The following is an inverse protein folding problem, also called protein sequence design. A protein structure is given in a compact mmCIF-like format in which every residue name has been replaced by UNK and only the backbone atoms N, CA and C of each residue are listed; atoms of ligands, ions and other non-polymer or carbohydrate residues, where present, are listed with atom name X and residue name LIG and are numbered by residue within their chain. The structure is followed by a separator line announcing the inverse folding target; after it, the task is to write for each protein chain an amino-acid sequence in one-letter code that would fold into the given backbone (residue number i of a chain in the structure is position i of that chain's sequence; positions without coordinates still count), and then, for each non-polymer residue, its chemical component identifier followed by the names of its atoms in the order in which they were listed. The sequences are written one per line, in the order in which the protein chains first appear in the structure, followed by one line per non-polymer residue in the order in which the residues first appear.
data_IF_996089702247
#
_entry.id   IF_996089702247
#
_cell.length_a   1.000
_cell.length_b   1.000
_cell.length_c   1.000
_cell.angle_alpha   90.00
_cell.angle_beta   90.00
_cell.angle_gamma   90.00
#
_symmetry.space_group_name_H-M   'P 1'
#
loop_
_entity.id
_entity.type
_entity.pdbx_description
1 polymer ?
#
# COMPACT_ATOMS: atom_id res chain seq x y z
N UNK A 1 -0.94 4.04 28.52
CA UNK A 1 -0.43 2.39 27.92
C UNK A 1 -1.05 1.67 28.72
N UNK A 2 -1.59 0.47 28.28
CA UNK A 2 -1.99 -0.53 29.24
C UNK A 2 -0.40 -1.84 29.36
N UNK A 3 0.57 -2.12 30.42
CA UNK A 3 1.14 -2.38 30.38
C UNK A 3 1.27 -3.93 31.07
N UNK A 4 1.50 -4.98 30.17
CA UNK A 4 1.27 -6.56 30.40
C UNK A 4 2.16 -7.75 30.46
N UNK A 5 1.79 -8.68 31.20
CA UNK A 5 3.03 -9.69 30.63
C UNK A 5 2.22 -10.65 29.93
N UNK A 6 3.53 -10.65 28.81
CA UNK A 6 3.38 -11.22 27.23
C UNK A 6 2.56 -12.42 27.77
N UNK A 7 1.61 -13.65 27.39
CA UNK A 7 1.17 -14.50 27.18
C UNK A 7 0.14 -15.13 26.04
N UNK A 8 0.57 -16.47 25.82
CA UNK A 8 -1.00 -16.70 24.57
C UNK A 8 -2.27 -16.29 24.62
N UNK A 9 -2.54 -15.70 25.86
CA UNK A 9 -3.88 -15.11 26.24
C UNK A 9 -3.84 -13.95 25.84
N UNK A 10 -3.20 -12.83 26.67
CA UNK A 10 -3.08 -11.60 26.46
C UNK A 10 -2.51 -11.14 25.06
N UNK A 11 -2.00 -11.75 24.10
CA UNK A 11 -1.50 -11.46 22.99
C UNK A 11 -3.19 -11.59 22.10
N UNK A 12 -3.80 -13.32 22.42
CA UNK A 12 -5.07 -12.94 21.49
C UNK A 12 -5.97 -11.93 21.78
N UNK A 13 -6.20 -11.40 23.45
CA UNK A 13 -6.75 -10.19 23.40
C UNK A 13 -6.65 -8.81 23.02
N UNK A 14 -5.05 -9.09 23.01
CA UNK A 14 -4.85 -7.56 21.86
C UNK A 14 -4.97 -7.58 20.12
N UNK A 15 -4.56 -8.90 20.13
CA UNK A 15 -5.38 -9.09 18.39
C UNK A 15 -6.83 -9.10 18.13
N UNK A 16 -7.54 -9.34 19.29
CA UNK A 16 -8.62 -8.91 19.02
C UNK A 16 -9.22 -7.62 19.22
N UNK A 17 -8.72 -7.13 20.23
CA UNK A 17 -8.63 -5.33 20.67
C UNK A 17 -8.35 -4.62 18.87
N UNK A 18 -7.27 -5.23 18.42
CA UNK A 18 -6.43 -4.42 17.34
C UNK A 18 -7.63 -4.39 16.29
N UNK A 19 -8.24 -5.86 15.93
CA UNK A 19 -8.99 -6.14 14.89
C UNK A 19 -10.52 -5.53 14.81
N UNK A 20 -10.70 -4.90 16.14
CA UNK A 20 -11.64 -3.75 15.85
C UNK A 20 -11.63 -2.86 14.88
N UNK A 21 -9.96 -2.27 14.76
CA UNK A 21 -10.07 -1.22 13.47
C UNK A 21 -10.56 -1.56 12.25
N UNK A 22 -10.50 -2.97 12.20
CA UNK A 22 -10.33 -3.55 10.79
C UNK A 22 -11.36 -2.28 10.21
N UNK A 23 -11.45 -1.81 8.51
CA UNK A 23 -12.83 -1.17 8.01
C UNK A 23 -13.41 -2.29 7.54
N UNK A 24 -12.88 -3.79 8.09
CA UNK A 24 -14.62 -4.57 8.00
C UNK A 24 -15.49 -4.78 8.69
N UNK A 25 -15.15 -3.79 9.35
CA UNK A 25 -16.44 -3.76 10.70
C UNK A 25 -16.66 -2.54 10.71
N UNK A 26 -16.90 -1.65 9.01
CA UNK A 26 -17.54 -0.22 9.47
C UNK A 26 -18.98 -0.44 8.56
N UNK A 27 -19.06 -1.48 8.87
CA UNK A 27 -20.65 -2.20 7.78
C UNK A 27 -21.55 -0.65 7.37
N UNK A 28 -21.72 0.04 8.94
CA UNK A 28 -22.36 1.33 8.50
C UNK A 28 -21.97 2.13 8.13
N UNK A 29 -21.53 2.73 7.04
CA UNK A 29 -20.28 2.69 5.85
C UNK A 29 -20.70 2.34 4.32
N UNK A 30 -20.89 1.28 4.84
CA UNK A 30 -21.15 0.90 3.19
C UNK A 30 -22.08 0.60 2.27
N UNK A 31 -23.23 0.77 2.65
CA UNK A 31 -24.47 1.26 2.31
C UNK A 31 -24.47 2.98 1.51
N UNK A 32 -23.85 3.76 2.40
CA UNK A 32 -22.98 5.12 2.15
C UNK A 32 -22.47 4.73 0.30
N UNK A 33 -21.33 4.26 0.88
CA UNK A 33 -20.14 4.18 -0.15
C UNK A 33 -20.41 3.63 -1.58
N UNK A 34 -21.63 2.19 -1.49
CA UNK A 34 -22.13 1.77 -2.92
C UNK A 34 -23.17 2.73 -3.32
N UNK A 35 -24.04 3.17 -2.56
CA UNK A 35 -24.74 4.61 -3.03
C UNK A 35 -24.18 5.46 -4.39
N UNK A 36 -22.70 5.76 -3.30
CA UNK A 36 -22.25 7.12 -4.08
C UNK A 36 -21.49 6.24 -5.25
N UNK A 37 -20.70 5.03 -5.35
CA UNK A 37 -20.16 4.48 -6.40
C UNK A 37 -21.07 4.29 -7.61
N UNK A 38 -22.93 3.62 -6.81
CA UNK A 38 -23.70 3.34 -8.07
C UNK A 38 -24.16 4.40 -9.05
N UNK A 39 -24.17 5.75 -8.19
CA UNK A 39 -24.42 7.39 -8.70
C UNK A 39 -23.61 7.67 -9.73
N UNK A 40 -22.24 7.41 -9.44
CA UNK A 40 -20.46 7.84 -10.13
C UNK A 40 -20.53 6.80 -11.40
N UNK A 41 -20.98 5.70 -11.35
CA UNK A 41 -20.96 4.49 -12.21
C UNK A 41 -22.22 5.16 -13.57
N UNK A 42 -23.59 5.42 -12.79
CA UNK A 42 -24.61 5.66 -13.36
C UNK A 42 -24.74 7.48 -14.05
N UNK A 43 -24.36 8.11 -13.06
CA UNK A 43 -24.33 9.30 -13.74
C UNK A 43 -23.19 10.07 -13.99
N UNK A 44 -21.57 9.55 -13.94
CA UNK A 44 -20.65 10.24 -14.42
C UNK A 44 -20.22 11.72 -13.94
N UNK A 45 -19.88 12.40 -14.55
CA UNK A 45 -19.30 13.75 -13.88
C UNK A 45 -20.47 14.98 -12.83
N UNK A 46 -21.70 14.44 -13.32
CA UNK A 46 -23.11 14.73 -12.63
C UNK A 46 -22.72 14.64 -11.49
N UNK A 47 -23.01 13.19 -11.23
CA UNK A 47 -22.76 12.87 -9.41
C UNK A 47 -21.72 13.37 -8.93
N UNK A 48 -20.62 13.08 -9.54
CA UNK A 48 -18.66 13.42 -9.23
C UNK A 48 -18.76 14.70 -8.94
N UNK A 49 -19.82 15.79 -9.31
CA UNK A 49 -19.61 17.05 -9.28
C UNK A 49 -20.47 17.54 -8.31
N UNK A 50 -21.54 16.72 -8.04
CA UNK A 50 -22.71 16.68 -7.16
C UNK A 50 -21.99 16.63 -6.29
N UNK A 51 -21.16 15.44 -5.58
CA UNK A 51 -20.64 15.34 -4.71
C UNK A 51 -19.50 15.89 -3.59
N UNK A 52 -18.92 16.15 -4.99
CA UNK A 52 -17.47 17.03 -4.58
C UNK A 52 -18.13 18.57 -4.40
N UNK A 53 -18.99 19.08 -4.36
CA UNK A 53 -19.80 20.73 -3.98
C UNK A 53 -19.94 20.21 -2.24
N UNK A 54 -21.47 18.74 -2.06
CA UNK A 54 -21.86 18.26 -1.08
C UNK A 54 -20.33 17.92 0.08
N UNK A 55 -19.16 17.16 -0.33
CA UNK A 55 -18.52 16.95 0.62
C UNK A 55 -17.23 17.89 0.96
N UNK A 56 -16.45 18.45 -0.21
CA UNK A 56 -15.42 19.14 -0.07
C UNK A 56 -16.02 20.49 -0.13
N UNK A 57 -17.57 21.18 -0.17
CA UNK A 57 -18.17 22.57 -0.40
C UNK A 57 -17.38 23.09 -1.58
N UNK A 58 -16.81 22.98 -2.62
CA UNK A 58 -16.58 23.63 -3.81
C UNK A 58 -16.86 22.91 -5.06
N UNK A 59 -17.79 23.87 -5.96
CA UNK A 59 -17.82 23.78 -7.38
C UNK A 59 -17.12 23.54 -7.74
N UNK A 60 -16.98 22.20 -8.73
CA UNK A 60 -16.05 21.90 -9.97
C UNK A 60 -16.88 21.75 -11.36
N UNK A 61 -16.37 22.15 -12.52
CA UNK A 61 -17.11 21.86 -13.51
C UNK A 61 -15.91 20.90 -14.80
N UNK A 62 -16.25 21.05 -15.56
CA UNK A 62 -15.69 20.05 -16.35
C UNK A 62 -13.89 20.44 -16.63
N UNK A 63 -14.27 22.01 -16.65
CA UNK A 63 -13.43 23.30 -17.08
C UNK A 63 -11.91 23.62 -15.89
N UNK A 64 -12.90 22.93 -14.82
CA UNK A 64 -12.27 23.36 -13.73
C UNK A 64 -11.61 22.05 -12.87
N UNK A 65 -11.81 21.19 -13.69
CA UNK A 65 -11.65 19.75 -12.32
C UNK A 65 -10.17 19.60 -12.56
N UNK A 66 -9.72 19.12 -13.56
CA UNK A 66 -8.23 19.18 -14.25
C UNK A 66 -7.37 20.50 -13.27
N UNK A 67 -6.34 20.40 -12.92
CA UNK A 67 -5.43 20.99 -12.41
C UNK A 67 -4.69 21.91 -13.62
N UNK A 68 -3.95 22.83 -14.48
CA UNK A 68 -3.83 23.11 -15.06
C UNK A 68 -2.34 23.62 -14.95
N UNK A 69 -1.46 23.68 -15.93
CA UNK A 69 -0.03 23.95 -15.93
C UNK A 69 0.03 25.34 -15.42
N UNK A 70 -0.67 26.50 -15.75
CA UNK A 70 -0.36 27.54 -14.74
C UNK A 70 -0.60 27.45 -12.92
N UNK A 71 -1.67 26.35 -12.63
CA UNK A 71 -1.93 26.22 -11.10
C UNK A 71 -0.67 25.71 -10.46
N UNK A 72 0.38 24.79 -11.65
CA UNK A 72 1.41 23.73 -11.07
C UNK A 72 2.25 25.16 -11.39
N UNK A 73 2.59 25.79 -12.34
CA UNK A 73 3.65 27.25 -12.16
C UNK A 73 3.73 28.10 -10.96
N UNK A 74 1.91 28.22 -10.38
CA UNK A 74 1.86 28.94 -9.04
C UNK A 74 2.13 28.39 -7.93
N UNK A 75 1.86 26.76 -7.93
CA UNK A 75 2.57 25.80 -7.17
C UNK A 75 3.89 26.07 -6.80
N UNK A 76 4.74 26.11 -7.68
CA UNK A 76 6.42 25.96 -7.24
C UNK A 76 6.62 27.60 -7.23
N UNK A 77 6.11 28.90 -7.37
CA UNK A 77 6.36 29.77 -7.00
C UNK A 77 5.81 30.17 -4.74
N UNK A 78 5.10 29.30 -4.72
CA UNK A 78 4.20 29.05 -3.38
C UNK A 78 5.09 28.48 -2.33
N UNK A 79 5.85 27.39 -3.00
CA UNK A 79 6.63 26.43 -2.12
C UNK A 79 7.79 26.91 -1.88
N UNK A 80 8.10 26.63 -0.91
CA UNK A 80 9.69 26.88 -0.60
C UNK A 80 11.14 26.22 -0.50
N UNK A 81 11.60 27.35 -1.21
CA UNK A 81 13.38 26.37 -1.84
C UNK A 81 13.42 25.70 -1.10
N UNK A 82 13.85 25.49 -0.26
CA UNK A 82 14.68 25.04 0.74
C UNK A 82 13.14 23.37 0.92
N UNK A 83 12.13 23.57 0.75
CA UNK A 83 10.85 22.18 1.09
C UNK A 83 11.27 21.56 -0.68
N UNK A 84 11.34 22.24 -1.42
CA UNK A 84 11.24 21.87 -2.83
C UNK A 84 12.87 20.83 -3.17
N UNK A 85 14.00 21.93 -2.53
CA UNK A 85 15.02 20.73 -2.34
C UNK A 85 14.79 19.47 -1.67
N UNK A 86 14.44 19.36 -0.37
CA UNK A 86 13.92 18.18 -0.02
C UNK A 86 13.67 17.61 -0.29
N UNK A 87 12.19 17.49 -1.26
CA UNK A 87 11.09 16.98 -2.17
C UNK A 87 12.38 15.86 -2.74
N UNK A 88 13.01 16.96 -3.50
CA UNK A 88 14.08 16.00 -5.02
C UNK A 88 14.74 15.38 -3.96
N UNK A 89 15.79 15.15 -2.80
CA UNK A 89 16.33 14.51 -2.26
C UNK A 89 16.27 13.21 -2.16
N UNK A 90 14.43 13.58 -1.09
CA UNK A 90 13.61 12.26 -0.94
C UNK A 90 13.19 11.66 -2.19
N UNK A 91 12.84 11.90 -3.19
CA UNK A 91 12.42 11.76 -4.17
C UNK A 91 13.78 10.67 -5.28
N UNK A 92 14.78 10.99 -5.44
CA UNK A 92 15.81 10.30 -5.33
C UNK A 92 16.26 9.32 -5.01
N UNK A 93 16.45 9.50 -3.34
CA UNK A 93 16.53 7.97 -2.66
C UNK A 93 15.00 7.02 -2.39
N UNK A 94 13.99 7.15 -2.64
CA UNK A 94 12.81 6.56 -3.11
C UNK A 94 12.71 5.79 -5.01
N UNK A 95 13.43 7.00 -5.71
CA UNK A 95 13.82 6.38 -7.19
C UNK A 95 14.97 4.97 -6.73
N UNK A 96 15.73 5.36 -6.42
CA UNK A 96 16.95 4.34 -6.28
C UNK A 96 16.92 3.08 -5.49
N UNK A 97 15.47 3.47 -4.91
CA UNK A 97 15.02 2.35 -4.01
C UNK A 97 14.57 1.28 -4.59
N UNK A 98 13.13 2.06 -5.11
CA UNK A 98 12.01 1.00 -6.59
C UNK A 98 13.03 0.82 -7.55
N UNK A 99 14.14 1.59 -8.14
CA UNK A 99 14.88 0.58 -9.71
C UNK A 99 15.22 -0.56 -8.99
N UNK A 100 15.66 -0.87 -7.92
CA UNK A 100 16.12 -2.44 -7.55
C UNK A 100 15.21 -3.56 -7.25
N UNK A 101 13.81 -2.92 -7.24
CA UNK A 101 12.68 -3.79 -7.80
C UNK A 101 12.45 -4.36 -8.84
N UNK A 102 12.89 -3.59 -10.07
CA UNK A 102 12.60 -4.00 -11.55
C UNK A 102 12.57 -5.12 -11.97
N UNK A 103 12.20 -5.60 -12.84
CA UNK A 103 12.02 -6.85 -13.12
C UNK A 103 11.81 -7.17 -14.76
N UNK A 104 12.34 -8.06 -15.18
CA UNK A 104 12.97 -8.45 -16.80
C UNK A 104 11.92 -9.29 -17.10
N UNK A 105 11.88 -9.42 -18.37
CA UNK A 105 10.95 -10.74 -18.99
C UNK A 105 12.29 -11.53 -19.53
N UNK A 106 11.70 -12.76 -19.16
CA UNK A 106 12.87 -13.75 -19.61
C UNK A 106 12.57 -14.90 -19.84
N UNK A 107 13.25 -16.11 -21.04
CA UNK A 107 13.07 -16.95 -21.81
C UNK A 107 13.66 -18.19 -21.53
N UNK A 108 13.50 -19.44 -21.27
CA UNK A 108 13.94 -20.36 -21.17
C UNK A 108 13.93 -21.48 -22.91
N UNK A 109 14.84 -22.34 -23.49
CA UNK A 109 14.37 -22.68 -24.73
C UNK A 109 15.09 -24.37 -24.50
N UNK A 110 14.70 -25.21 -24.98
CA UNK A 110 15.30 -26.24 -25.26
C UNK A 110 15.81 -26.93 -26.44
N UNK A 111 16.56 -27.58 -26.84
CA UNK A 111 17.51 -28.03 -27.81
C UNK A 111 16.02 -28.72 -28.94
N UNK A 112 15.09 -29.23 -28.42
CA UNK A 112 14.02 -29.41 -29.58
C UNK A 112 12.92 -28.61 -29.58
N UNK A 113 13.40 -27.36 -29.64
CA UNK A 113 12.80 -26.36 -30.14
C UNK A 113 11.28 -25.73 -28.99
N UNK A 114 11.31 -26.18 -27.87
CA UNK A 114 10.64 -25.30 -27.33
C UNK A 114 11.14 -24.23 -26.26
N UNK A 115 10.31 -23.15 -26.23
CA UNK A 115 10.64 -22.09 -25.42
C UNK A 115 9.51 -21.41 -24.54
N UNK A 116 9.79 -21.64 -22.94
CA UNK A 116 8.98 -21.07 -22.05
C UNK A 116 9.18 -19.82 -21.62
N UNK A 117 8.61 -19.11 -21.12
CA UNK A 117 9.08 -17.46 -20.65
C UNK A 117 8.21 -16.48 -20.36
N UNK A 118 8.65 -15.78 -19.23
CA UNK A 118 7.11 -14.59 -18.76
C UNK A 118 7.98 -13.64 -19.41
N UNK A 119 6.68 -12.79 -20.04
CA UNK A 119 6.42 -11.29 -20.24
C UNK A 119 5.87 -10.35 -19.27
N UNK A 120 6.96 -9.87 -18.79
CA UNK A 120 6.50 -8.72 -17.67
C UNK A 120 6.02 -7.46 -18.25
N UNK A 121 5.12 -6.56 -18.21
CA UNK A 121 4.43 -5.85 -18.60
C UNK A 121 4.23 -4.66 -17.96
N UNK A 122 4.17 -3.68 -17.48
CA UNK A 122 3.43 -2.08 -16.72
C UNK A 122 1.69 -2.48 -17.37
N UNK A 123 1.42 -1.68 -16.33
CA UNK A 123 -0.51 -1.33 -16.23
C UNK A 123 -0.16 -0.42 -17.38
N UNK A 124 -1.56 0.16 -17.70
CA UNK A 124 -1.39 0.96 -18.84
C UNK A 124 -1.76 2.12 -18.25
N UNK A 125 -2.43 2.29 -16.84
CA UNK A 125 -3.02 3.35 -16.43
C UNK A 125 -3.27 3.20 -15.00
N UNK A 126 -2.61 3.75 -13.82
CA UNK A 126 -2.69 4.08 -12.45
C UNK A 126 -3.20 5.20 -11.95
N UNK A 127 -4.70 5.05 -11.26
CA UNK A 127 -4.75 6.00 -10.66
C UNK A 127 -4.52 6.04 -9.09
N UNK A 128 -3.77 7.40 -8.71
CA UNK A 128 -3.30 7.90 -7.41
C UNK A 128 -4.29 8.50 -6.56
N UNK A 129 -4.79 7.71 -5.28
CA UNK A 129 -5.22 8.79 -4.54
C UNK A 129 -4.54 9.55 -3.39
N UNK A 130 -4.80 10.88 -3.36
CA UNK A 130 -4.19 12.20 -2.35
C UNK A 130 -4.91 12.13 -1.05
N UNK A 131 -4.70 11.80 -0.07
CA UNK A 131 -6.18 12.28 0.98
C UNK A 131 -5.51 14.29 0.90
N UNK A 132 -6.60 14.65 1.35
CA UNK A 132 -6.44 16.09 1.60
C UNK A 132 -6.77 16.31 3.06
N UNK A 133 -7.36 18.14 3.11
CA UNK A 133 -8.42 18.09 4.71
C UNK A 133 -7.16 18.51 5.53
N UNK A 134 -7.17 18.59 6.80
CA UNK A 134 -5.63 18.97 8.06
C UNK A 134 -4.43 18.85 7.39
N UNK A 135 -3.77 17.60 6.98
CA UNK A 135 -2.48 17.67 6.33
C UNK A 135 -2.66 17.69 5.91
N UNK A 136 -1.09 17.97 4.77
CA UNK A 136 -0.34 17.45 3.34
C UNK A 136 0.01 16.53 2.99
N UNK A 137 0.33 15.63 2.09
CA UNK A 137 0.94 14.58 2.14
C UNK A 137 1.79 14.77 0.79
N UNK A 138 2.91 15.38 0.88
CA UNK A 138 3.93 15.21 -0.02
C UNK A 138 4.89 14.15 -0.61
N UNK A 139 5.26 13.73 0.63
CA UNK A 139 5.45 11.85 0.53
C UNK A 139 4.53 10.87 0.22
N UNK A 140 3.37 10.92 0.42
CA UNK A 140 2.40 10.07 -0.03
C UNK A 140 2.41 10.04 -1.45
N UNK A 141 2.44 11.31 -2.01
CA UNK A 141 2.44 11.42 -3.26
C UNK A 141 3.80 10.71 -4.18
N UNK A 142 5.31 11.04 -3.35
CA UNK A 142 6.03 10.66 -3.63
C UNK A 142 6.42 9.14 -4.43
N UNK A 143 5.70 8.17 -2.60
CA UNK A 143 5.87 7.04 -2.63
C UNK A 143 4.69 6.16 -3.33
N UNK A 144 3.34 6.89 -3.71
CA UNK A 144 2.89 6.01 -4.96
C UNK A 144 3.11 6.73 -6.20
N UNK A 145 3.20 7.38 -6.34
CA UNK A 145 4.14 7.48 -8.00
C UNK A 145 5.20 7.19 -8.79
N UNK A 146 6.12 7.52 -7.89
CA UNK A 146 7.83 6.69 -8.21
C UNK A 146 7.55 5.69 -8.20
N UNK A 147 7.27 4.02 -7.54
CA UNK A 147 7.45 2.96 -8.12
C UNK A 147 6.10 2.56 -9.22
N UNK A 148 5.38 3.69 -9.27
CA UNK A 148 4.87 3.06 -10.94
C UNK A 148 5.74 3.84 -11.80
N UNK A 149 6.33 5.03 -11.96
CA UNK A 149 7.12 5.60 -13.16
C UNK A 149 8.46 4.35 -13.40
N UNK A 150 8.90 4.08 -12.03
CA UNK A 150 10.46 2.86 -12.36
C UNK A 150 9.28 1.63 -12.56
N UNK A 151 8.16 1.39 -12.30
CA UNK A 151 7.30 0.03 -13.48
C UNK A 151 7.69 0.37 -15.06
N UNK A 152 7.17 1.93 -15.40
CA UNK A 152 7.14 2.04 -16.91
C UNK A 152 5.74 2.38 -16.92
N UNK A 153 4.81 2.54 -16.00
CA UNK A 153 3.66 2.95 -15.92
C UNK A 153 3.60 4.33 -17.46
N UNK A 154 2.78 4.41 -18.91
CA UNK A 154 2.83 5.46 -19.85
C UNK A 154 2.13 6.42 -18.63
N UNK A 155 0.69 5.94 -18.31
CA UNK A 155 -0.37 7.11 -17.62
C UNK A 155 -0.43 7.22 -16.19
N UNK A 156 -0.39 8.30 -15.38
CA UNK A 156 -0.45 8.49 -14.46
C UNK A 156 -1.71 9.55 -14.24
N UNK A 157 -2.82 8.81 -13.11
CA UNK A 157 -3.74 9.96 -12.57
C UNK A 157 -3.62 10.10 -11.66
N UNK A 158 -3.51 11.61 -10.76
CA UNK A 158 -3.55 11.66 -9.57
C UNK A 158 -5.01 12.01 -8.91
N UNK A 159 -5.81 12.11 -8.28
CA UNK A 159 -6.58 12.46 -7.83
C UNK A 159 -6.47 13.25 -6.11
N UNK A 160 -7.44 14.33 -5.69
CA UNK A 160 -6.67 15.08 -4.34
C UNK A 160 -8.46 15.85 -4.31
N UNK A 161 -8.79 15.58 -2.74
CA UNK A 161 -9.58 16.78 -2.77
C UNK A 161 -8.99 18.15 -2.96
N UNK A 162 -10.06 19.21 -3.33
CA UNK A 162 -9.59 20.58 -3.16
C UNK A 162 -9.77 21.45 -2.22
N UNK A 163 -8.96 22.36 -1.55
CA UNK A 163 -9.23 23.47 -0.58
C UNK A 163 -10.42 23.85 -0.42
N UNK A 164 -10.87 24.52 0.36
CA UNK A 164 -12.19 25.53 0.28
C UNK A 164 -12.09 26.67 -1.22
N UNK A 165 -10.60 26.87 -1.09
CA UNK A 165 -10.38 27.88 -2.06
C UNK A 165 -10.94 27.46 -3.59
N UNK A 166 -10.67 26.14 -3.74
CA UNK A 166 -11.40 25.58 -5.06
C UNK A 166 -9.74 24.58 -5.65
N UNK A 167 -8.45 25.47 -5.09
CA UNK A 167 -7.14 25.03 -5.22
C UNK A 167 -6.43 23.67 -4.59
N UNK A 168 -5.68 23.05 -5.23
CA UNK A 168 -4.67 21.35 -4.25
C UNK A 168 -3.72 23.03 -4.01
N UNK A 169 -3.23 21.89 -2.62
CA UNK A 169 -2.13 22.34 -2.03
C UNK A 169 -0.89 22.42 -2.41
N UNK A 170 0.02 23.65 -2.98
CA UNK A 170 1.13 23.92 -3.39
C UNK A 170 2.24 22.70 -3.35
N UNK A 171 2.39 22.43 -1.91
CA UNK A 171 3.48 21.15 -1.65
C UNK A 171 2.88 19.99 -2.82
N UNK A 172 1.91 19.74 -2.29
CA UNK A 172 0.82 17.99 -3.56
C UNK A 172 1.16 18.22 -4.63
N UNK A 173 0.73 19.51 -5.32
CA UNK A 173 1.07 19.84 -7.30
C UNK A 173 2.38 19.42 -7.53
N UNK A 174 3.30 20.46 -6.42
CA UNK A 174 5.28 20.64 -6.64
C UNK A 174 5.50 19.01 -6.41
N UNK A 175 5.28 18.00 -5.55
CA UNK A 175 5.62 16.84 -5.48
C UNK A 175 4.92 16.02 -6.68
N UNK A 176 3.73 15.89 -7.20
CA UNK A 176 3.54 15.24 -8.18
C UNK A 176 3.80 15.79 -9.21
N UNK A 177 4.24 16.76 -9.47
CA UNK A 177 5.15 16.92 -10.90
C UNK A 177 6.36 16.44 -10.75
N UNK A 178 7.17 16.91 -9.85
CA UNK A 178 8.35 16.55 -9.69
C UNK A 178 8.51 15.10 -9.78
N UNK A 179 7.40 14.22 -9.33
CA UNK A 179 7.32 12.52 -9.26
C UNK A 179 6.74 12.29 -10.50
N UNK A 180 6.09 13.04 -11.24
CA UNK A 180 5.84 12.21 -13.02
C UNK A 180 4.30 12.06 -12.58
N UNK A 181 3.43 12.89 -11.81
CA UNK A 181 1.80 12.58 -12.45
C UNK A 181 1.79 13.22 -13.99
N UNK A 182 1.00 12.34 -14.37
CA UNK A 182 0.59 12.80 -16.09
C UNK A 182 -0.39 14.13 -16.13
N UNK A 183 -1.70 13.74 -15.11
CA UNK A 183 -2.89 14.25 -15.04
C UNK A 183 -3.16 14.12 -13.55
N UNK A 184 -3.94 15.56 -12.94
CA UNK A 184 -4.19 15.94 -11.59
C UNK A 184 -5.71 16.56 -11.65
N UNK A 185 -6.64 15.89 -10.72
CA UNK A 185 -7.67 16.07 -10.79
C UNK A 185 -8.47 16.56 -9.64
N UNK A 186 -9.01 17.25 -9.08
CA UNK A 186 -9.71 18.13 -8.28
C UNK A 186 -10.89 17.65 -7.82
N UNK A 187 -10.62 16.08 -6.93
CA UNK A 187 -11.63 15.41 -6.27
C UNK A 187 -11.38 14.77 -5.81
N UNK A 188 -12.05 14.53 -4.19
CA UNK A 188 -11.90 13.56 -3.14
C UNK A 188 -12.60 12.49 -2.86
N UNK A 189 -12.58 11.84 -1.61
CA UNK A 189 -13.67 10.79 -1.57
C UNK A 189 -13.90 9.68 -1.93
N UNK A 190 -15.03 9.15 -1.89
CA UNK A 190 -15.41 7.80 -2.29
C UNK A 190 -15.83 8.13 -3.84
N UNK A 191 -16.31 9.07 -4.47
CA UNK A 191 -16.94 9.45 -5.55
C UNK A 191 -15.59 9.37 -6.97
N UNK A 192 -14.17 10.01 -6.16
CA UNK A 192 -12.88 10.09 -6.93
C UNK A 192 -12.50 8.56 -7.55
N UNK A 193 -12.99 7.59 -6.13
CA UNK A 193 -12.46 5.87 -6.45
C UNK A 193 -13.12 5.56 -7.44
N UNK A 194 -14.33 5.71 -7.25
CA UNK A 194 -15.82 5.45 -8.81
C UNK A 194 -15.65 6.23 -9.65
N UNK A 195 -15.29 7.48 -9.96
CA UNK A 195 -14.50 7.97 -10.92
C UNK A 195 -13.31 7.12 -11.68
N UNK A 196 -12.26 7.12 -11.00
CA UNK A 196 -11.01 5.99 -11.06
C UNK A 196 -11.52 4.88 -11.95
N UNK A 197 -12.58 3.81 -10.75
CA UNK A 197 -12.49 2.97 -11.26
C UNK A 197 -13.63 2.75 -12.30
N UNK A 198 -14.78 3.51 -12.62
CA UNK A 198 -15.32 3.36 -13.81
C UNK A 198 -15.04 4.39 -14.95
N UNK A 199 -14.27 5.11 -15.10
CA UNK A 199 -14.60 6.34 -15.64
C UNK A 199 -15.68 7.38 -15.94
N UNK A 200 -15.10 8.32 -16.08
CA UNK A 200 -16.35 9.50 -16.75
C UNK A 200 -15.91 10.69 -17.69
N UNK A 201 -16.33 11.48 -18.13
CA UNK A 201 -16.33 12.33 -19.28
C UNK A 201 -14.87 12.99 -18.90
N UNK A 202 -14.81 12.99 -17.90
CA UNK A 202 -13.50 14.14 -17.10
C UNK A 202 -12.64 13.10 -16.64
N UNK A 203 -12.31 12.13 -15.96
CA UNK A 203 -11.53 11.48 -15.34
C UNK A 203 -11.38 10.05 -16.31
N UNK A 204 -10.26 9.81 -16.79
CA UNK A 204 -9.91 8.47 -17.19
C UNK A 204 -10.07 7.39 -16.20
N UNK A 205 -10.87 6.11 -16.79
CA UNK A 205 -10.76 4.77 -16.15
C UNK A 205 -9.23 4.42 -15.96
N UNK A 206 -8.85 3.60 -14.77
CA UNK A 206 -8.06 3.75 -14.92
C UNK A 206 -7.60 1.45 -14.25
N UNK A 207 -6.19 1.17 -14.63
CA UNK A 207 -6.41 -0.29 -14.29
C UNK A 207 -6.25 -0.74 -12.98
N UNK A 208 -5.73 0.30 -11.98
CA UNK A 208 -5.24 0.17 -10.61
C UNK A 208 -5.08 1.52 -10.05
N UNK A 209 -5.99 1.65 -8.60
CA UNK A 209 -5.85 2.46 -7.96
C UNK A 209 -5.09 2.47 -6.90
N UNK A 210 -4.36 3.17 -6.20
CA UNK A 210 -3.10 2.99 -5.25
C UNK A 210 -3.48 4.78 -4.31
N UNK A 211 -2.89 4.45 -2.94
CA UNK A 211 -3.13 5.41 -2.46
C UNK A 211 -3.96 5.61 -0.93
N UNK A 212 -3.64 5.80 0.12
CA UNK A 212 -4.07 6.22 1.19
C UNK A 212 -5.79 6.78 1.38
N UNK A 213 -6.38 6.41 2.49
CA UNK A 213 -7.61 7.87 2.43
C UNK A 213 -8.41 7.29 3.71
N UNK A 214 -9.14 7.79 4.08
CA UNK A 214 -10.47 7.54 4.74
C UNK A 214 -11.38 6.70 4.99
N UNK A 215 -11.89 6.27 6.13
CA UNK A 215 -13.01 4.70 5.65
C UNK A 215 -13.64 5.14 4.50
N UNK A 216 -13.85 5.95 4.35
CA UNK A 216 -14.92 6.14 3.00
C UNK A 216 -14.23 5.78 1.43
N UNK A 217 -12.74 6.31 1.40
CA UNK A 217 -12.08 5.52 0.31
C UNK A 217 -11.23 3.94 0.74
N UNK A 218 -11.11 3.77 1.82
CA UNK A 218 -11.02 2.16 2.12
C UNK A 218 -12.41 1.09 1.54
N UNK A 219 -13.57 1.58 1.76
CA UNK A 219 -14.50 1.07 1.46
C UNK A 219 -14.86 0.94 0.17
N UNK A 220 -14.65 2.35 -0.57
CA UNK A 220 -14.66 2.50 -2.15
C UNK A 220 -13.78 1.47 -2.78
N UNK A 221 -12.40 1.37 -2.28
CA UNK A 221 -11.35 0.78 -2.84
C UNK A 221 -11.83 -0.67 -2.66
N UNK A 222 -12.06 -1.22 -1.60
CA UNK A 222 -12.41 -2.39 -1.37
C UNK A 222 -13.69 -2.71 -2.75
N UNK A 223 -14.69 -2.32 -2.64
CA UNK A 223 -16.02 -2.07 -3.65
C UNK A 223 -15.12 -2.45 -4.36
N UNK A 224 -14.51 -2.11 -5.31
CA UNK A 224 -14.17 -1.61 -6.81
C UNK A 224 -12.96 -2.85 -7.29
N UNK A 225 -12.70 -3.19 -6.06
CA UNK A 225 -11.72 -4.58 -6.16
C UNK A 225 -12.56 -5.98 -6.94
N UNK A 226 -12.02 -6.03 -8.17
CA UNK A 226 -12.08 -7.14 -9.17
C UNK A 226 -12.74 -6.26 -10.65
N UNK A 227 -13.04 -5.19 -10.60
CA UNK A 227 -13.29 -4.02 -11.12
C UNK A 227 -11.75 -3.61 -11.68
N UNK A 228 -11.27 -3.07 -11.32
CA UNK A 228 -10.26 -2.83 -11.11
C UNK A 228 -9.13 -3.01 -9.82
N UNK A 229 -7.94 -3.41 -10.14
CA UNK A 229 -7.10 -3.29 -9.13
C UNK A 229 -6.69 -1.85 -8.17
N UNK A 230 -6.49 -2.70 -7.04
CA UNK A 230 -6.41 -1.56 -5.83
C UNK A 230 -5.07 -2.34 -4.99
N UNK A 231 -4.23 -1.40 -3.96
CA UNK A 231 -3.11 -1.62 -3.35
C UNK A 231 -3.19 -2.65 -2.43
N UNK A 232 -4.17 -1.77 -1.07
CA UNK A 232 -4.55 -2.92 0.09
C UNK A 232 -5.94 -2.38 0.35
N UNK A 233 -6.26 -2.44 1.11
CA UNK A 233 -7.18 -2.20 2.60
C UNK A 233 -6.62 -1.89 3.46
N UNK A 234 -6.46 -0.50 3.64
CA UNK A 234 -5.59 0.34 4.51
C UNK A 234 -6.38 0.77 6.00
N UNK A 235 -5.83 0.06 7.01
CA UNK A 235 -6.70 0.63 8.22
C UNK A 235 -5.58 1.52 9.07
N UNK A 236 -5.62 1.79 10.35
CA UNK A 236 -5.18 3.11 11.19
C UNK A 236 -3.66 2.55 11.08
N UNK A 237 -2.85 3.20 11.06
CA UNK A 237 -1.51 3.35 11.32
C UNK A 237 -0.86 2.44 12.74
N UNK A 238 0.22 1.92 12.31
CA UNK A 238 0.53 0.86 13.49
C UNK A 238 2.29 1.16 13.77
N UNK A 239 2.70 1.14 15.04
CA UNK A 239 3.99 0.90 15.11
C UNK A 239 4.63 -0.35 16.42
N UNK A 240 5.16 -1.20 16.15
CA UNK A 240 5.61 -1.91 16.90
C UNK A 240 7.00 -2.17 17.26
N UNK A 241 6.98 -1.62 18.28
CA UNK A 241 8.84 -1.59 19.07
C UNK A 241 9.40 -2.65 19.63
N UNK A 242 10.23 -3.61 19.14
CA UNK A 242 10.62 -4.86 19.59
C UNK A 242 12.09 -4.96 20.45
N UNK A 243 12.12 -4.60 21.42
CA UNK A 243 13.50 -3.85 22.50
C UNK A 243 13.73 -4.75 23.64
N UNK A 244 15.16 -4.95 23.41
CA UNK A 244 15.53 -5.06 25.04
C UNK A 244 16.64 -4.03 26.02
N UNK A 245 16.96 -4.46 26.44
CA UNK A 245 17.55 -3.61 28.18
C UNK A 245 18.67 -2.77 27.31
N UNK A 246 18.97 -3.31 26.33
CA UNK A 246 19.78 -1.70 25.85
C UNK A 246 19.69 -0.74 24.84
N UNK A 247 17.94 -0.72 24.79
CA UNK A 247 17.50 0.39 23.97
C UNK A 247 17.32 1.80 25.38
N UNK A 248 17.36 2.72 24.32
CA UNK A 248 16.91 4.07 24.73
C UNK A 248 15.61 4.17 24.83
N UNK A 249 15.33 4.52 26.23
CA UNK A 249 13.38 4.57 26.63
C UNK A 249 12.90 5.85 26.04
N UNK A 250 14.04 6.64 26.49
CA UNK A 250 13.83 8.12 25.28
C UNK A 250 13.42 8.14 23.54
N UNK A 251 14.40 7.35 23.06
CA UNK A 251 13.93 7.23 21.63
C UNK A 251 12.74 6.46 21.44
N UNK A 252 12.57 5.00 22.13
CA UNK A 252 11.63 4.50 21.87
C UNK A 252 9.86 4.74 22.29
N UNK A 253 10.19 5.68 23.79
CA UNK A 253 9.36 6.56 23.80
C UNK A 253 8.75 7.92 22.64
N UNK A 254 9.64 8.49 21.87
CA UNK A 254 9.68 9.25 20.97
C UNK A 254 8.96 8.45 19.54
N UNK A 255 9.43 7.60 18.56
CA UNK A 255 9.16 6.31 18.25
C UNK A 255 7.57 5.79 18.21
N UNK A 256 7.26 5.34 19.42
CA UNK A 256 5.70 5.15 19.74
C UNK A 256 4.56 6.80 19.60
N UNK A 257 5.55 7.61 19.92
CA UNK A 257 4.33 8.75 20.05
C UNK A 257 4.22 9.18 18.85
N UNK A 258 5.42 9.43 17.61
CA UNK A 258 5.53 9.48 16.31
C UNK A 258 4.39 8.89 15.56
N UNK A 259 3.68 7.69 15.88
CA UNK A 259 2.81 6.53 15.72
C UNK A 259 1.70 7.25 15.92
N UNK A 260 1.72 7.10 17.07
CA UNK A 260 0.50 7.80 18.25
C UNK A 260 -0.08 9.15 17.41
N UNK A 261 0.37 9.83 17.12
CA UNK A 261 -0.28 11.22 16.72
C UNK A 261 -0.94 11.50 15.45
N UNK A 262 -0.70 10.16 14.91
CA UNK A 262 -1.46 10.06 13.20
C UNK A 262 -2.82 10.33 13.43
N UNK A 263 -3.39 9.21 14.34
CA UNK A 263 -4.85 9.45 14.45
C UNK A 263 -5.20 8.59 15.89
N UNK A 264 -6.18 9.14 16.35
CA UNK A 264 -7.06 8.50 17.44
C UNK A 264 -7.04 7.04 17.70
N UNK A 265 -7.10 6.21 16.14
CA UNK A 265 -7.25 4.83 16.14
C UNK A 265 -6.14 3.88 15.83
N UNK A 266 -4.86 4.85 15.86
CA UNK A 266 -3.00 4.44 15.33
C UNK A 266 -2.77 3.26 16.15
N UNK A 267 -2.01 2.43 16.74
CA UNK A 267 -1.59 1.59 17.70
C UNK A 267 0.13 1.85 17.89
N UNK A 268 0.41 1.82 18.93
CA UNK A 268 1.56 1.95 19.29
C UNK A 268 1.90 0.90 20.46
N UNK A 269 2.84 -0.13 20.04
CA UNK A 269 3.18 -1.59 20.89
C UNK A 269 4.56 -1.51 21.37
N UNK A 270 4.67 -1.39 22.41
CA UNK A 270 6.36 -2.08 23.10
C UNK A 270 6.15 -3.33 23.22
N UNK A 271 7.37 -4.17 22.77
CA UNK A 271 7.04 -5.99 23.13
C UNK A 271 9.05 -5.69 23.83
N UNK A 272 9.21 -6.32 25.12
CA UNK A 272 10.48 -6.43 25.88
C UNK A 272 10.86 -7.51 26.85
N UNK A 273 11.68 -7.48 26.95
CA UNK A 273 12.40 -8.21 27.72
C UNK A 273 12.67 -7.65 29.16
N UNK A 274 12.88 -6.04 29.13
CA UNK A 274 13.04 -5.80 30.02
C UNK A 274 11.95 -4.76 31.10
N UNK A 275 11.87 -5.03 32.23
CA UNK A 275 10.12 -4.36 33.33
C UNK A 275 11.29 -2.94 33.27
N UNK A 276 12.26 -2.74 33.61
CA UNK A 276 13.29 -1.49 33.27
C UNK A 276 13.22 -0.65 32.41
N UNK A 277 13.09 -0.72 31.41
CA UNK A 277 12.69 -0.45 30.03
C UNK A 277 11.71 -0.02 29.62
N UNK A 278 10.99 -1.28 30.26
CA UNK A 278 9.26 -0.84 30.19
C UNK A 278 8.53 0.57 30.92
N UNK A 279 8.90 0.63 32.26
CA UNK A 279 9.27 1.78 33.04
C UNK A 279 9.51 2.87 32.63
N UNK A 280 10.85 2.84 32.43
CA UNK A 280 11.43 3.63 31.92
C UNK A 280 10.43 4.50 30.46
N UNK A 281 10.17 3.99 29.47
CA UNK A 281 9.07 4.59 28.69
C UNK A 281 8.11 4.89 28.73
N UNK A 282 6.87 4.54 30.04
CA UNK A 282 6.17 5.22 30.01
C UNK A 282 6.46 6.53 30.97
N UNK A 283 7.68 6.54 31.80
CA UNK A 283 7.96 7.77 32.11
C UNK A 283 8.27 8.97 31.38
N UNK A 284 9.23 8.62 30.08
CA UNK A 284 9.34 8.91 29.02
C UNK A 284 8.02 9.85 28.26
N UNK A 285 7.07 8.86 27.88
CA UNK A 285 5.63 9.30 26.83
C UNK A 285 5.33 9.97 28.20
N UNK A 286 5.06 10.23 29.40
CA UNK A 286 4.57 11.48 30.21
C UNK A 286 5.54 12.92 30.20
N UNK A 287 6.71 12.04 30.05
CA UNK A 287 7.17 13.89 29.82
C UNK A 287 7.04 14.34 28.52
N UNK A 288 7.12 13.58 27.23
CA UNK A 288 6.61 13.87 26.17
C UNK A 288 5.20 14.59 25.97
N UNK A 289 4.13 13.76 26.48
CA UNK A 289 2.70 14.33 26.45
C UNK A 289 2.86 15.76 26.88
N UNK A 290 3.21 16.50 27.57
CA UNK A 290 3.51 18.17 27.93
C UNK A 290 3.94 18.95 27.43
N UNK A 291 4.64 18.93 26.25
CA UNK A 291 5.36 19.51 25.20
C UNK A 291 4.89 19.45 23.57
N UNK A 292 3.87 17.99 23.27
CA UNK A 292 3.63 17.71 22.25
C UNK A 292 2.64 18.20 22.16
N UNK A 293 2.64 18.70 20.46
CA UNK A 293 1.57 19.71 19.98
C UNK A 293 0.22 18.88 20.04
N UNK A 294 -0.07 17.67 19.43
CA UNK A 294 -1.54 17.09 19.25
C UNK A 294 -1.92 15.89 20.63
N UNK A 295 -1.32 16.20 21.53
CA UNK A 295 -1.73 15.41 22.80
C UNK A 295 -2.95 14.83 22.96
N UNK A 296 -4.08 15.02 22.77
CA UNK A 296 -4.78 14.56 22.72
C UNK A 296 -5.68 13.50 22.10
N UNK A 297 -5.02 13.40 20.90
CA UNK A 297 -4.97 12.99 19.65
C UNK A 297 -4.38 11.52 20.39
N UNK A 298 -2.85 11.82 20.61
CA UNK A 298 -1.75 10.65 21.21
C UNK A 298 -2.42 10.06 22.27
N UNK A 299 -3.12 10.65 24.08
CA UNK A 299 -3.53 10.03 24.17
C UNK A 299 -4.72 9.18 24.24
N UNK A 300 -5.79 9.17 23.46
CA UNK A 300 -6.54 8.41 23.11
C UNK A 300 -6.14 7.31 22.42
N UNK A 301 -4.97 7.45 21.06
CA UNK A 301 -4.48 6.37 20.47
C UNK A 301 -4.03 5.66 21.62
N UNK A 302 -3.35 5.75 22.75
CA UNK A 302 -2.37 5.44 23.77
C UNK A 302 -3.42 4.56 24.59
N UNK A 303 -4.28 5.09 25.09
CA UNK A 303 -5.69 4.87 25.98
C UNK A 303 -6.29 3.28 25.23
N UNK A 304 -6.62 3.49 24.14
CA UNK A 304 -7.11 2.50 23.63
C UNK A 304 -6.51 1.52 22.86
N UNK A 305 -5.34 1.65 22.22
CA UNK A 305 -4.50 0.63 21.33
C UNK A 305 -2.87 0.97 21.53
N UNK A 306 -2.84 1.20 22.82
CA UNK A 306 -1.21 1.18 22.89
C UNK A 306 -1.52 0.69 24.16
N UNK A 307 0.18 -0.28 24.16
CA UNK A 307 0.60 -1.28 24.59
C UNK A 307 1.94 -1.61 25.46
N UNK A 308 2.50 -1.68 26.49
CA UNK A 308 3.24 -2.09 26.72
C UNK A 308 3.37 -3.50 27.13
N UNK A 309 4.61 -4.51 26.08
CA UNK A 309 4.00 -6.19 26.75
C UNK A 309 5.36 -6.65 27.17
N UNK A 310 5.42 -7.27 28.44
CA UNK A 310 6.81 -7.81 29.06
C UNK A 310 6.84 -9.61 28.78
N UNK A 311 8.09 -9.59 27.67
CA UNK A 311 7.98 -11.12 27.04
C UNK A 311 9.19 -12.10 28.47
N UNK A 312 8.87 -13.30 28.41
CA UNK A 312 9.82 -13.90 28.97
C UNK A 312 11.32 -13.67 28.78
N UNK A 313 11.33 -13.91 27.40
CA UNK A 313 12.39 -13.98 26.55
C UNK A 313 12.34 -13.44 25.27
N UNK A 314 13.39 -13.19 24.24
CA UNK A 314 13.24 -12.83 23.04
C UNK A 314 12.69 -13.69 22.10
N UNK A 315 12.75 -14.66 22.22
CA UNK A 315 11.99 -15.85 21.30
C UNK A 315 10.21 -15.98 21.45
N UNK A 316 9.76 -15.68 23.07
CA UNK A 316 8.42 -15.26 23.17
C UNK A 316 8.19 -14.32 23.02
N UNK A 317 9.00 -13.25 22.45
CA UNK A 317 8.87 -11.47 22.07
C UNK A 317 8.56 -11.73 20.69
N UNK A 318 9.12 -12.37 19.93
CA UNK A 318 9.55 -11.99 18.67
C UNK A 318 8.02 -12.94 18.16
N UNK A 319 7.99 -14.37 18.60
CA UNK A 319 6.36 -14.95 18.22
C UNK A 319 5.23 -13.73 18.48
N UNK A 320 5.24 -13.22 19.07
CA UNK A 320 4.36 -12.16 19.47
C UNK A 320 4.27 -11.02 18.30
N UNK A 321 5.50 -10.59 17.73
CA UNK A 321 5.47 -9.18 17.34
C UNK A 321 5.11 -9.99 15.59
N UNK A 322 5.36 -11.71 15.31
CA UNK A 322 4.95 -12.09 14.33
C UNK A 322 3.51 -12.34 13.99
N UNK A 323 2.86 -12.68 15.22
CA UNK A 323 1.28 -12.83 14.99
C UNK A 323 0.56 -11.56 15.38
N UNK A 324 1.28 -10.27 15.87
CA UNK A 324 0.61 -8.78 15.83
C UNK A 324 0.87 -8.40 14.30
N UNK A 325 1.82 -8.86 13.81
CA UNK A 325 2.57 -8.35 12.35
C UNK A 325 1.76 -7.02 11.82
N UNK A 326 2.92 -5.91 12.25
CA UNK A 326 2.63 -4.31 12.48
C UNK A 326 2.79 -4.13 11.28
N UNK A 327 2.24 -2.72 10.86
CA UNK A 327 2.59 -2.06 9.66
C UNK A 327 4.63 -1.79 10.19
N UNK A 328 4.66 -0.75 11.09
CA UNK A 328 6.26 -0.54 11.05
C UNK A 328 6.61 -1.48 12.11
N UNK A 329 7.51 -1.75 11.68
CA UNK A 329 8.17 -2.78 13.18
C UNK A 329 10.00 -2.56 13.31
N UNK A 330 10.06 -1.83 14.55
CA UNK A 330 11.69 -1.28 15.22
C UNK A 330 12.20 -2.51 15.93
N UNK A 331 13.67 -3.03 15.36
CA UNK A 331 14.16 -3.58 16.04
C UNK A 331 15.02 -2.55 17.22
N UNK A 332 15.08 -2.81 18.26
CA UNK A 332 16.22 -1.99 19.10
C UNK A 332 16.66 -2.59 20.44
N UNK A 333 17.40 -3.71 19.65
CA UNK A 333 18.38 -5.08 20.72
C UNK A 333 19.64 -4.74 20.10
N UNK A 334 20.34 -5.34 21.36
CA UNK A 334 21.81 -5.25 21.24
C UNK A 334 21.93 -6.14 19.57
N UNK A 335 21.28 -7.35 19.20
CA UNK A 335 21.72 -8.59 18.47
C UNK A 335 20.23 -7.95 17.08
N UNK A 336 19.93 -6.79 16.68
CA UNK A 336 19.15 -6.75 15.84
C UNK A 336 18.72 -6.83 14.53
N UNK A 337 20.06 -7.41 14.03
CA UNK A 337 20.12 -8.49 12.66
C UNK A 337 19.52 -9.99 13.09
N UNK A 338 20.12 -10.22 14.27
CA UNK A 338 19.91 -11.88 14.41
C UNK A 338 18.10 -11.74 14.61
N UNK A 339 18.31 -10.59 15.38
CA UNK A 339 16.27 -10.70 15.81
C UNK A 339 15.29 -10.40 14.18
N UNK A 340 15.63 -9.88 13.64
CA UNK A 340 15.29 -9.51 12.07
C UNK A 340 15.48 -10.77 11.46
N UNK A 341 16.23 -11.41 11.50
CA UNK A 341 16.16 -12.77 10.60
C UNK A 341 15.37 -14.25 11.17
N UNK A 342 14.95 -13.91 12.57
CA UNK A 342 13.08 -14.36 12.59
C UNK A 342 11.62 -13.56 12.71
N UNK A 343 12.07 -12.30 12.84
CA UNK A 343 10.86 -11.78 12.11
C UNK A 343 10.76 -12.25 10.47
N UNK A 344 9.16 -12.59 10.56
CA UNK A 344 8.57 -13.16 8.98
C UNK A 344 7.48 -11.93 8.32
N UNK A 345 6.74 -11.05 9.52
CA UNK A 345 5.16 -10.57 9.43
C UNK A 345 5.67 -9.23 9.92
N UNK A 346 5.93 -8.13 9.30
CA UNK A 346 6.27 -6.81 9.08
C UNK A 346 6.05 -6.15 7.97
N UNK A 347 5.65 -5.00 7.92
CA UNK A 347 5.14 -4.32 6.76
C UNK A 347 6.33 -3.44 6.17
N UNK A 348 7.09 -2.76 7.11
CA UNK A 348 8.43 -2.63 7.01
C UNK A 348 9.39 -2.96 8.93
N UNK A 349 10.54 -3.08 8.63
CA UNK A 349 11.51 -3.56 9.48
C UNK A 349 12.96 -2.25 9.42
N UNK A 350 12.48 -1.79 10.62
CA UNK A 350 13.84 -1.10 11.13
C UNK A 350 14.68 -1.74 12.10
N UNK A 351 16.13 -1.44 11.62
CA UNK A 351 17.11 -2.08 12.44
C UNK A 351 17.86 -0.80 13.49
N UNK A 352 17.94 -1.13 14.37
CA UNK A 352 18.84 -0.66 15.32
C UNK A 352 18.16 1.19 15.56
N UNK A 353 18.68 1.78 17.12
CA UNK A 353 18.02 2.84 17.86
C UNK A 353 18.23 4.57 16.63
N UNK A 354 19.20 4.49 15.65
CA UNK A 354 18.73 5.61 14.39
C UNK A 354 18.21 5.47 12.83
N UNK A 355 17.34 4.21 13.25
CA UNK A 355 16.60 3.85 12.21
C UNK A 355 15.04 4.04 12.70
N UNK A 356 14.53 4.86 13.19
CA UNK A 356 13.12 5.42 13.11
C UNK A 356 12.45 5.24 12.19
N UNK A 357 10.91 5.57 12.31
CA UNK A 357 9.63 5.15 11.72
C UNK A 357 9.85 6.17 10.64
N UNK A 358 10.08 7.43 10.87
CA UNK A 358 9.60 8.72 10.43
C UNK A 358 10.66 8.80 9.28
N UNK A 359 12.20 8.01 9.15
CA UNK A 359 13.34 8.14 8.41
C UNK A 359 12.38 7.12 6.97
N UNK A 360 12.01 6.43 7.31
CA UNK A 360 11.45 5.23 6.29
C UNK A 360 10.36 6.26 5.53
N UNK A 361 9.33 6.94 6.70
CA UNK A 361 8.13 7.99 5.82
C UNK A 361 8.86 8.75 5.20
N UNK A 362 9.67 9.76 5.25
CA UNK A 362 9.91 10.86 4.23
C UNK A 362 11.09 10.78 3.53
N UNK A 363 12.21 9.54 4.12
CA UNK A 363 13.68 9.93 3.38
C UNK A 363 14.63 8.81 2.48
N UNK A 364 14.18 7.81 3.66
CA UNK A 364 14.89 6.10 3.62
C UNK A 364 14.77 5.46 1.79
N UNK A 365 13.79 5.68 1.57
CA UNK A 365 12.96 5.32 0.08
C UNK A 365 12.42 4.16 -0.18
N UNK A 366 12.37 2.78 0.79
CA UNK A 366 11.64 2.17 1.23
C UNK A 366 10.11 2.63 0.95
N UNK A 367 9.11 2.09 0.52
CA UNK A 367 7.97 2.84 0.65
C UNK A 367 6.70 2.90 1.76
N UNK A 368 6.29 3.81 2.01
CA UNK A 368 5.48 3.97 3.49
C UNK A 368 4.34 3.29 3.29
N UNK A 369 3.61 3.16 2.07
CA UNK A 369 1.89 2.59 1.94
C UNK A 369 2.64 1.01 2.08
N UNK A 370 2.06 0.72 3.30
CA UNK A 370 2.32 -0.81 3.89
C UNK A 370 1.07 -1.55 4.54
N UNK A 371 0.90 -2.76 4.30
CA UNK A 371 0.01 -3.56 5.23
C UNK A 371 -0.48 -3.10 6.38
N UNK A 372 -1.31 -3.03 6.88
CA UNK A 372 -1.79 -2.49 8.21
C UNK A 372 -2.95 -3.58 8.61
N UNK A 373 -3.28 -3.87 10.28
CA UNK A 373 -4.51 -4.92 10.58
C UNK A 373 -3.99 -6.16 10.71
N UNK A 374 -2.69 -6.57 10.84
CA UNK A 374 -1.97 -7.69 10.73
C UNK A 374 -2.16 -8.35 9.00
N UNK A 375 -2.15 -7.63 8.08
CA UNK A 375 -2.05 -7.81 7.00
C UNK A 375 -0.49 -8.19 6.31
N UNK A 376 0.11 -7.69 6.87
CA UNK A 376 1.51 -8.55 6.70
C UNK A 376 1.75 -9.31 6.85
N UNK A 377 1.18 -10.30 7.37
CA UNK A 377 1.14 -12.11 7.32
C UNK A 377 1.04 -12.70 5.56
N UNK A 378 0.21 -11.23 4.83
CA UNK A 378 0.06 -11.97 3.16
C UNK A 378 0.03 -10.80 2.45
N UNK A 379 0.45 -9.61 2.70
CA UNK A 379 1.11 -8.28 1.92
C UNK A 379 1.97 -7.78 1.70
N UNK A 380 2.43 -7.03 1.32
CA UNK A 380 3.78 -6.31 1.19
C UNK A 380 3.65 -4.96 0.87
N UNK A 381 4.58 -3.79 1.42
CA UNK A 381 4.78 -2.82 1.30
C UNK A 381 4.50 -2.41 -0.68
N UNK A 382 3.49 -1.38 -0.95
CA UNK A 382 3.56 -0.95 -2.12
C UNK A 382 5.26 -0.81 -2.68
N UNK A 383 5.00 -1.32 -4.26
CA UNK A 383 6.60 -1.64 -4.74
C UNK A 383 5.96 -1.79 -6.40
N UNK A 384 7.26 -1.78 -7.23
CA UNK A 384 7.29 -1.71 -8.37
C UNK A 384 6.00 -3.28 -9.18
N UNK A 385 6.67 -4.36 -8.42
CA UNK A 385 5.37 -5.27 -8.99
C UNK A 385 4.07 -5.07 -9.00
N UNK A 386 3.62 -4.16 -7.91
CA UNK A 386 2.27 -3.84 -7.59
C UNK A 386 1.99 -3.36 -9.39
N UNK A 387 2.51 -2.53 -10.16
CA UNK A 387 2.25 -1.60 -11.03
C UNK A 387 2.88 -2.37 -12.51
N UNK A 388 3.32 -3.92 -12.32
CA UNK A 388 3.25 -4.73 -13.60
C UNK A 388 2.42 -6.09 -13.62
N UNK A 389 2.26 -6.70 -14.51
CA UNK A 389 1.52 -8.08 -14.72
C UNK A 389 2.44 -8.61 -15.64
N UNK A 390 2.37 -10.23 -15.59
CA UNK A 390 3.43 -10.85 -15.76
C UNK A 390 2.72 -11.99 -16.74
N UNK A 391 2.77 -12.22 -18.02
CA UNK A 391 1.93 -13.10 -18.72
C UNK A 391 2.64 -14.33 -19.58
N UNK A 392 2.53 -15.52 -18.95
CA UNK A 392 3.39 -16.98 -19.49
C UNK A 392 3.40 -17.16 -21.20
N UNK A 393 4.68 -17.27 -21.32
CA UNK A 393 4.23 -17.31 -23.36
C UNK A 393 5.00 -18.54 -23.49
N UNK A 394 4.13 -19.78 -24.15
CA UNK A 394 4.55 -20.70 -24.29
C UNK A 394 4.28 -20.81 -26.05
N UNK A 395 6.03 -21.61 -26.29
CA UNK A 395 6.16 -21.94 -27.67
C UNK A 395 6.94 -23.35 -27.76
N UNK A 396 6.25 -24.25 -28.96
CA UNK A 396 6.27 -25.28 -29.64
C UNK A 396 6.66 -25.39 -30.47
N UNK A 397 8.15 -25.81 -31.37
CA UNK A 397 7.82 -26.58 -32.28
C UNK A 397 6.97 -28.05 -33.03
N UNK A 398 6.58 -28.16 -33.75
CA UNK A 398 5.82 -29.09 -34.15
C UNK A 398 6.32 -30.36 -33.80
N UNK A 399 7.80 -30.68 -33.78
CA UNK A 399 8.56 -31.71 -33.43
C UNK A 399 8.47 -32.30 -31.68
N UNK A 400 8.84 -31.28 -31.44
CA UNK A 400 8.39 -30.87 -29.87
C UNK A 400 6.80 -31.35 -29.45
N UNK A 401 5.94 -30.93 -29.91
CA UNK A 401 4.69 -31.11 -29.46
C UNK A 401 4.44 -32.47 -30.14
N UNK A 402 5.16 -33.21 -31.43
CA UNK A 402 4.67 -34.55 -31.80
C UNK A 402 5.18 -35.68 -30.04
N UNK A 403 6.45 -34.79 -29.85
CA UNK A 403 7.04 -36.14 -28.50
C UNK A 403 5.74 -35.99 -27.49
N UNK A 404 4.78 -35.41 -27.26
CA UNK A 404 4.08 -34.95 -26.20
C UNK A 404 2.22 -35.64 -26.24
N UNK A 405 1.82 -35.03 -27.44
CA UNK A 405 0.94 -34.64 -28.06
C UNK A 405 -0.44 -35.80 -27.29
N UNK A 406 0.38 -37.21 -27.35
CA UNK A 406 -0.74 -38.23 -26.95
C UNK A 406 -1.13 -38.40 -25.30
N UNK A 407 0.03 -37.55 -24.79
CA UNK A 407 0.05 -37.91 -23.49
C UNK A 407 -0.98 -36.36 -23.32
N UNK A 408 -1.03 -35.71 -24.03
CA UNK A 408 -1.75 -34.35 -23.67
C UNK A 408 -3.33 -35.12 -23.88
N UNK A 409 -3.81 -35.43 -25.02
CA UNK A 409 -5.08 -36.05 -25.51
C UNK A 409 -5.40 -37.11 -24.05
N UNK A 410 -4.35 -37.95 -23.43
CA UNK A 410 -5.03 -39.25 -22.27
C UNK A 410 -5.21 -37.80 -21.09
N UNK A 411 -4.30 -37.01 -20.94
CA UNK A 411 -4.92 -35.92 -19.96
C UNK A 411 -6.15 -35.79 -19.70
N UNK A 412 -6.19 -34.55 -21.13
CA UNK A 412 -7.76 -33.84 -21.44
C UNK A 412 -8.93 -34.96 -21.38
N UNK A 413 -8.92 -36.56 -22.24
CA UNK A 413 -9.29 -37.08 -22.48
C UNK A 413 -10.15 -37.65 -20.85
N UNK A 414 -9.01 -37.72 -20.14
CA UNK A 414 -9.59 -38.12 -18.30
C UNK A 414 -9.81 -37.02 -17.48
N UNK A 415 -10.30 -36.07 -17.74
CA UNK A 415 -11.14 -34.61 -17.71
C UNK A 415 -12.16 -34.58 -18.10
N UNK A 416 -12.84 -35.75 -19.22
CA UNK A 416 -13.87 -35.38 -19.94
C UNK A 416 -13.81 -34.31 -20.80
N UNK A 417 -12.92 -33.59 -21.58
CA UNK A 417 -12.52 -32.63 -21.99
C UNK A 417 -11.91 -33.06 -23.58
N UNK A 418 -13.07 -33.40 -24.21
CA UNK A 418 -13.07 -33.43 -25.66
C UNK A 418 -12.58 -32.58 -26.65
N UNK A 419 -12.66 -31.33 -26.68
CA UNK A 419 -12.13 -30.27 -27.21
C UNK A 419 -11.29 -30.32 -27.45
N UNK A 420 -10.37 -30.04 -25.98
CA UNK A 420 -9.44 -29.92 -25.58
C UNK A 420 -8.61 -30.96 -26.11
N UNK A 421 -8.76 -32.37 -25.75
CA UNK A 421 -8.22 -33.00 -26.84
C UNK A 421 -7.86 -33.23 -28.32
N UNK A 422 -9.33 -32.87 -28.88
CA UNK A 422 -9.09 -32.37 -30.05
C UNK A 422 -8.26 -31.47 -30.91
N UNK A 423 -8.04 -30.55 -29.54
CA UNK A 423 -7.34 -29.43 -30.72
C UNK A 423 -5.99 -29.72 -30.54
N UNK A 424 -5.45 -30.67 -30.20
CA UNK A 424 -4.36 -31.46 -29.98
C UNK A 424 -4.15 -32.53 -31.11
N UNK A 425 -5.39 -33.31 -31.12
CA UNK A 425 -5.47 -34.22 -32.08
C UNK A 425 -5.29 -33.80 -33.60
N UNK A 426 -6.25 -33.00 -33.62
CA UNK A 426 -6.06 -32.66 -35.13
C UNK A 426 -4.93 -31.65 -35.93
N UNK A 427 -4.08 -31.22 -34.88
CA UNK A 427 -2.41 -30.98 -35.40
C UNK A 427 -1.62 -32.25 -36.21
N UNK A 428 -1.83 -33.51 -35.75
CA UNK A 428 -1.48 -35.30 -36.31
C UNK A 428 -1.93 -35.97 -36.96
N UNK A 429 -2.98 -35.45 -37.17
CA UNK A 429 -4.75 -36.28 -38.06
C UNK A 429 -4.17 -37.04 -39.44
N UNK A 430 -3.58 -36.19 -39.89
CA UNK A 430 -2.43 -36.97 -41.05
C UNK A 430 -1.52 -38.25 -41.07
N UNK A 431 -0.94 -38.01 -39.64
CA UNK A 431 0.07 -38.99 -39.41
C UNK A 431 -0.22 -40.17 -38.85
N UNK A 432 -1.25 -40.24 -38.10
CA UNK A 432 -1.69 -40.92 -37.42
C UNK A 432 -3.08 -42.27 -38.42
N UNK A 433 -3.65 -41.04 -39.43
CA UNK A 433 -3.45 -42.10 -40.34
C UNK A 433 -2.80 -42.66 -41.21
N UNK A 434 -1.83 -42.48 -41.13
CA UNK A 434 -0.65 -43.07 -42.11
C UNK A 434 0.07 -44.34 -41.09
N UNK A 435 0.08 -44.26 -39.90
CA UNK A 435 0.24 -45.58 -38.91
C UNK A 435 -0.71 -46.10 -38.71
N UNK A 436 -1.90 -46.21 -38.87
CA UNK A 436 -3.20 -47.37 -38.76
C UNK A 436 -3.02 -48.47 -40.00
N UNK A 437 -2.49 -49.47 -40.09
CA UNK A 437 -1.86 -50.72 -41.04
C UNK A 437 -3.40 -50.80 -41.46
#
# INVERSE_FOLDING_TARGET
MRTVRLTKESTKDILENLLKRSPNNYGKFEAAVANILANVKEKGDEALFSYTKEFDKVEVIPETIRVTEAEIEEAYKAVDASLLEVIRKALVNIRSYHEKQRQNSWFTSTEKGTMLGQKVTPLNRVGVYVPGGKAVYPSSVLMNIVPAKVAGVPHIVMTTPPGKDGKVNPSTLVAAKEAGADEIYKVGGAQAIGALAYGTASIPKVDKIVGPGNIFVALAKKAVYGHVSIDSIAGPSEILVLADETANAHYVAADLLSQAEHDEMASAILITTSTELAQNVEKEIEGYLKVLSRKEIIEKSLENFGYILIAEDMDEAIEAANEIASEHMEIVTKNAFEVMMKVRNAGAIFIGEYSSEPLGDYFAGPNHVLPTNGTAKFFSALSVDDFIKKSSIVYYSRSALQEIHKDIIQFASSEQLTAHANSIAVRFEEEDKKEQP
#
